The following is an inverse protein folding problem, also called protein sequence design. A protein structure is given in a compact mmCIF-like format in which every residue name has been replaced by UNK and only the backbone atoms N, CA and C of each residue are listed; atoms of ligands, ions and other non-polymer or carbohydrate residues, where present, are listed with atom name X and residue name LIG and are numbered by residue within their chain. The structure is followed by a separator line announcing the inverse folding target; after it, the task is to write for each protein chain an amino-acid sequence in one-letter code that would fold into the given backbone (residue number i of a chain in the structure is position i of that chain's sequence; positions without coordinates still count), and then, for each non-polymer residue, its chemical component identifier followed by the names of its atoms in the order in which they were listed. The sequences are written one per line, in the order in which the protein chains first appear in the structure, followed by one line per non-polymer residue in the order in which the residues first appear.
data_IF_794394929465
#
_entry.id   IF_794394929465
#
_cell.length_a   1.000
_cell.length_b   1.000
_cell.length_c   1.000
_cell.angle_alpha   90.00
_cell.angle_beta   90.00
_cell.angle_gamma   90.00
#
_symmetry.space_group_name_H-M   'P 1'
#
loop_
_entity.id
_entity.type
_entity.pdbx_description
1 polymer ?
#
# COMPACT_ATOMS: atom_id res chain seq x y z
N UNK A 1 -26.70 5.94 -3.67
CA UNK A 1 -25.52 4.77 -3.03
C UNK A 1 -24.27 5.87 -3.70
N UNK A 2 -23.29 5.93 -2.81
CA UNK A 2 -22.06 6.48 -2.97
C UNK A 2 -20.90 5.84 -3.29
N UNK A 3 -20.49 5.90 -4.76
CA UNK A 3 -20.24 4.60 -5.71
C UNK A 3 -18.74 4.16 -4.91
N UNK A 4 -18.12 3.35 -4.55
CA UNK A 4 -17.03 2.87 -3.86
C UNK A 4 -16.06 3.66 -5.07
N UNK A 5 -14.79 4.51 -4.67
CA UNK A 5 -13.93 4.77 -5.63
C UNK A 5 -13.73 3.70 -6.16
N UNK A 6 -13.16 4.51 -7.90
CA UNK A 6 -12.80 3.20 -9.00
C UNK A 6 -11.50 2.06 -8.70
N UNK A 7 -11.09 2.40 -7.85
CA UNK A 7 -10.10 1.54 -7.44
C UNK A 7 -10.64 -0.44 -6.84
N UNK A 8 -11.23 0.45 -5.62
CA UNK A 8 -12.22 -0.62 -4.90
C UNK A 8 -12.92 -1.41 -5.73
N UNK A 9 -13.87 -0.84 -7.03
CA UNK A 9 -14.80 -1.77 -7.44
C UNK A 9 -14.00 -2.84 -8.43
N UNK A 10 -12.74 -3.07 -8.04
CA UNK A 10 -12.12 -4.37 -8.81
C UNK A 10 -12.12 -5.35 -8.13
N UNK A 11 -12.65 -6.65 -8.71
CA UNK A 11 -12.98 -7.88 -8.05
C UNK A 11 -11.63 -8.82 -7.38
N UNK A 12 -10.62 -8.21 -8.08
CA UNK A 12 -9.13 -9.00 -7.58
C UNK A 12 -8.83 -8.06 -6.02
N UNK A 13 -9.09 -7.05 -6.46
CA UNK A 13 -8.85 -5.68 -5.23
C UNK A 13 -9.92 -6.17 -4.01
N UNK A 14 -10.69 -6.53 -4.06
CA UNK A 14 -12.00 -6.99 -3.07
C UNK A 14 -11.91 -8.27 -2.61
N UNK A 15 -11.18 -9.28 -3.21
CA UNK A 15 -10.75 -10.44 -2.83
C UNK A 15 -9.62 -10.46 -2.06
N UNK A 16 -8.57 -9.93 -2.54
CA UNK A 16 -7.38 -9.66 -1.29
C UNK A 16 -7.60 -9.00 -0.25
N UNK A 17 -8.68 -7.86 -0.34
CA UNK A 17 -9.15 -7.02 1.01
C UNK A 17 -9.48 -8.13 1.70
N UNK A 18 -10.84 -8.65 1.68
CA UNK A 18 -11.30 -10.01 2.29
C UNK A 18 -10.82 -10.69 3.00
N UNK A 19 -9.69 -11.06 2.16
CA UNK A 19 -8.58 -12.34 2.28
C UNK A 19 -7.39 -11.65 3.64
N UNK A 20 -7.31 -10.53 3.55
CA UNK A 20 -6.62 -9.73 4.70
C UNK A 20 -7.58 -9.65 5.74
N UNK A 21 -8.41 -8.93 5.90
CA UNK A 21 -9.55 -9.02 7.08
C UNK A 21 -9.61 -10.33 7.74
N UNK A 22 -9.82 -11.15 6.94
CA UNK A 22 -9.95 -12.76 7.59
C UNK A 22 -8.61 -13.31 8.51
N UNK A 23 -7.54 -11.81 8.39
CA UNK A 23 -6.39 -12.37 8.95
C UNK A 23 -5.77 -11.18 10.18
N UNK A 24 -6.79 -10.17 10.20
CA UNK A 24 -6.50 -8.85 11.01
C UNK A 24 -6.93 -9.25 12.46
N UNK A 25 -6.57 -8.65 13.19
CA UNK A 25 -7.59 -8.14 14.78
C UNK A 25 -8.44 -7.19 13.94
N UNK A 26 -9.54 -6.63 14.99
CA UNK A 26 -10.33 -5.67 15.04
C UNK A 26 -9.36 -4.13 14.61
N UNK A 27 -8.48 -4.33 15.52
CA UNK A 27 -7.69 -2.68 15.78
C UNK A 27 -6.36 -3.04 14.82
N UNK A 28 -6.09 -4.05 14.15
CA UNK A 28 -4.85 -3.93 13.10
C UNK A 28 -5.16 -2.87 11.75
N UNK A 29 -3.71 -2.27 11.81
CA UNK A 29 -3.92 -0.96 11.12
C UNK A 29 -3.46 -1.77 9.84
N UNK A 30 -4.18 -1.35 8.56
CA UNK A 30 -3.50 -1.64 7.10
C UNK A 30 -3.21 -0.35 6.19
N UNK A 31 -2.27 -0.52 5.47
CA UNK A 31 -2.45 0.56 4.51
C UNK A 31 -2.78 -0.08 3.03
N UNK A 32 -3.31 0.38 1.83
CA UNK A 32 -3.58 -0.45 0.84
C UNK A 32 -2.97 0.44 -0.22
N UNK A 33 -2.14 0.44 -1.05
CA UNK A 33 -1.79 1.74 -2.32
C UNK A 33 -2.27 0.71 -3.63
N UNK A 34 -2.74 1.76 -4.24
CA UNK A 34 -2.95 1.51 -5.79
C UNK A 34 -1.49 2.43 -5.86
N UNK A 35 -0.30 1.86 -6.60
CA UNK A 35 0.84 2.37 -7.29
C UNK A 35 0.45 2.65 -8.67
N UNK A 36 0.78 4.29 -8.91
CA UNK A 36 0.43 4.87 -10.02
C UNK A 36 1.75 4.71 -10.71
N UNK A 37 2.22 4.34 -11.66
CA UNK A 37 3.85 4.34 -12.16
C UNK A 37 3.75 5.83 -13.03
N UNK A 38 2.77 6.59 -13.83
CA UNK A 38 2.77 7.95 -14.25
C UNK A 38 2.70 8.81 -13.17
N UNK A 39 2.38 8.55 -12.01
CA UNK A 39 2.13 9.31 -10.78
C UNK A 39 3.51 9.72 -9.84
N UNK A 40 4.33 8.67 -9.98
CA UNK A 40 5.40 9.13 -9.87
C UNK A 40 6.54 10.03 -10.18
N UNK A 41 6.15 10.45 -12.03
CA UNK A 41 6.95 11.15 -13.00
C UNK A 41 5.96 12.91 -13.22
N UNK A 42 5.93 12.90 -12.02
CA UNK A 42 5.55 14.84 -12.30
C UNK A 42 6.61 15.62 -12.52
N UNK A 43 8.19 15.17 -12.67
CA UNK A 43 9.38 15.51 -12.50
C UNK A 43 10.01 14.44 -13.37
N UNK A 44 11.47 15.08 -14.08
CA UNK A 44 11.91 14.49 -14.61
C UNK A 44 12.70 13.59 -14.17
N UNK A 45 12.68 13.59 -13.28
CA UNK A 45 13.50 12.22 -12.34
C UNK A 45 12.68 10.65 -12.03
N UNK A 46 12.89 9.90 -13.20
CA UNK A 46 12.02 8.63 -13.39
C UNK A 46 12.09 7.44 -12.39
N UNK A 47 10.85 7.26 -11.80
CA UNK A 47 10.29 6.21 -10.62
C UNK A 47 10.54 6.59 -9.61
N UNK A 48 10.57 8.12 -9.27
CA UNK A 48 10.81 8.90 -8.06
C UNK A 48 9.54 9.65 -7.55
N UNK A 49 8.91 9.78 -6.56
CA UNK A 49 7.98 10.28 -5.70
C UNK A 49 7.95 12.10 -5.99
N UNK A 50 7.23 12.31 -6.73
CA UNK A 50 7.44 13.87 -6.88
C UNK A 50 8.99 14.71 -7.11
N UNK A 51 9.43 13.19 -7.91
CA UNK A 51 11.22 13.72 -8.52
C UNK A 51 12.30 14.05 -7.36
N UNK A 52 11.66 13.05 -5.83
CA UNK A 52 12.75 13.42 -4.70
C UNK A 52 13.46 12.07 -5.29
N UNK A 53 14.61 12.36 -4.89
CA UNK A 53 15.63 11.30 -4.89
C UNK A 53 14.83 10.22 -4.38
N UNK A 54 15.98 8.96 -3.95
CA UNK A 54 15.38 7.98 -3.27
C UNK A 54 14.25 7.58 -2.58
N UNK A 55 13.00 8.32 -3.10
CA UNK A 55 11.66 8.04 -2.97
C UNK A 55 11.02 7.26 -4.05
N UNK A 56 11.81 5.99 -4.24
CA UNK A 56 11.57 5.11 -5.63
C UNK A 56 10.19 4.02 -5.01
N UNK A 57 9.57 3.39 -5.34
CA UNK A 57 8.85 2.62 -5.41
C UNK A 57 9.38 1.74 -4.09
N UNK A 58 10.13 0.97 -4.44
CA UNK A 58 11.17 -0.19 -3.44
C UNK A 58 11.32 0.45 -2.39
N UNK A 59 12.20 1.81 -1.93
CA UNK A 59 12.26 2.57 -1.18
C UNK A 59 11.22 2.91 0.00
N UNK A 60 9.71 2.97 -0.63
CA UNK A 60 8.90 3.35 0.16
C UNK A 60 8.38 1.98 0.46
N UNK A 61 8.25 0.89 0.08
CA UNK A 61 8.01 -0.52 0.53
C UNK A 61 8.77 -1.16 1.43
N UNK A 62 10.45 -0.33 1.18
CA UNK A 62 11.16 -1.34 2.04
C UNK A 62 11.10 -0.56 3.83
N UNK A 63 10.97 1.14 3.53
CA UNK A 63 10.53 1.56 5.00
C UNK A 63 9.13 1.27 5.49
N UNK A 64 8.06 0.67 4.83
CA UNK A 64 7.09 0.06 5.05
C UNK A 64 7.10 -1.20 5.91
N UNK A 65 8.11 -2.23 5.04
CA UNK A 65 8.08 -3.23 5.98
C UNK A 65 9.17 -3.19 7.14
N UNK A 66 10.35 -2.37 6.99
CA UNK A 66 11.42 -2.13 8.04
C UNK A 66 10.55 -1.33 9.31
N UNK A 67 9.12 -0.75 9.08
CA UNK A 67 8.61 -0.23 9.85
C UNK A 67 8.03 -1.36 10.84
N UNK A 68 7.58 -2.28 10.30
CA UNK A 68 7.00 -3.98 10.95
C UNK A 68 5.73 -3.61 9.85
N UNK A 69 5.05 -3.58 9.08
CA UNK A 69 4.52 -3.73 8.00
C UNK A 69 4.12 -5.00 7.30
N UNK A 70 3.98 -5.90 6.69
CA UNK A 70 3.83 -7.30 6.45
C UNK A 70 3.53 -7.26 5.04
N UNK A 71 4.14 -7.65 4.02
CA UNK A 71 3.32 -7.30 2.44
C UNK A 71 2.93 -8.64 2.64
N UNK A 72 1.21 -8.44 2.41
CA UNK A 72 0.30 -9.60 2.22
C UNK A 72 0.01 -10.48 0.89
N UNK A 73 0.18 -11.12 0.52
CA UNK A 73 0.44 -12.13 -0.62
C UNK A 73 1.85 -11.56 -1.66
N UNK A 74 2.70 -10.65 -0.94
CA UNK A 74 3.77 -10.66 -1.77
C UNK A 74 3.64 -9.79 -2.89
N UNK A 75 2.35 -8.59 -2.90
CA UNK A 75 1.87 -7.58 -4.23
C UNK A 75 2.46 -6.34 -4.27
N UNK A 76 3.03 -5.80 -2.69
CA UNK A 76 3.44 -5.00 -2.46
C UNK A 76 2.22 -4.24 -2.83
N UNK A 77 1.07 -4.08 -2.71
CA UNK A 77 -0.01 -3.37 -2.25
C UNK A 77 -0.87 -3.32 -1.01
N UNK A 78 -0.60 -4.10 -0.28
CA UNK A 78 -1.12 -4.31 0.70
C UNK A 78 -0.45 -4.57 1.93
N UNK A 79 -0.63 -3.95 3.15
CA UNK A 79 0.63 -4.08 4.24
C UNK A 79 -0.12 -4.06 5.40
N UNK A 80 -0.37 -5.03 6.34
CA UNK A 80 -0.53 -5.36 7.82
C UNK A 80 0.00 -5.04 8.59
N UNK A 81 -0.52 -4.09 9.67
CA UNK A 81 0.42 -4.19 10.93
C UNK A 81 -0.39 -5.05 11.86
N UNK A 82 0.92 -5.82 12.85
CA UNK A 82 -0.05 -6.64 14.09
C UNK A 82 0.40 -5.80 15.21
N UNK A 83 0.67 -4.37 15.29
CA UNK A 83 0.86 -3.61 16.58
C UNK A 83 0.10 -2.26 15.99
N UNK A 84 -0.36 -1.34 16.37
CA UNK A 84 -0.72 -0.71 16.30
C UNK A 84 0.52 0.80 16.65
N UNK A 85 1.26 0.75 17.15
CA UNK A 85 2.49 1.41 17.32
C UNK A 85 3.56 1.46 16.22
N UNK A 86 3.56 0.25 15.20
CA UNK A 86 4.62 0.13 14.07
C UNK A 86 4.50 1.30 13.28
N UNK A 87 3.80 2.32 12.92
CA UNK A 87 3.87 4.03 12.39
C UNK A 87 4.38 4.64 13.21
N UNK A 88 5.30 4.80 12.96
CA UNK A 88 6.34 6.30 13.61
C UNK A 88 7.25 7.06 12.58
#
# INVERSE_FOLDING_TARGET
PLALPTFFQNENTAHLIIKAVKNMNLDDPAIFIQWNNNGFNDTPMANCRNGIADQTKAAIINYIVGSGGVDFNDLNELFLFRSPMAIS
#
